data_IF_293191348513
#
_entry.id   IF_293191348513
#
_cell.length_a   1.000
_cell.length_b   1.000
_cell.length_c   1.000
_cell.angle_alpha   90.00
_cell.angle_beta   90.00
_cell.angle_gamma   90.00
#
_symmetry.space_group_name_H-M   'P 1'
#
loop_
_entity.id
_entity.type
_entity.pdbx_description
1 polymer ?
#
# COMPACT_ATOMS: atom_id res chain seq x y z
N UNK A 1 27.56 18.01 -5.57
CA UNK A 1 28.61 17.36 -5.56
C UNK A 1 30.22 18.36 -5.79
N UNK A 2 30.71 17.75 -4.71
CA UNK A 2 32.13 18.55 -4.08
C UNK A 2 33.10 18.29 -4.88
N UNK A 3 33.73 18.92 -5.10
CA UNK A 3 35.46 18.83 -5.85
C UNK A 3 35.81 17.70 -6.27
N UNK A 4 36.24 17.10 -4.97
CA UNK A 4 36.65 15.76 -4.79
C UNK A 4 35.68 14.40 -4.95
N UNK A 5 34.90 14.27 -5.26
CA UNK A 5 33.84 13.36 -6.47
C UNK A 5 34.57 12.88 -7.17
N UNK A 6 35.12 11.36 -6.68
CA UNK A 6 35.58 10.66 -7.98
C UNK A 6 34.65 9.76 -8.73
N UNK A 7 33.29 9.32 -8.41
CA UNK A 7 32.10 8.84 -8.87
C UNK A 7 31.20 8.63 -8.14
N UNK A 8 29.97 8.81 -9.26
CA UNK A 8 28.39 8.66 -7.93
C UNK A 8 27.60 7.58 -9.04
N UNK A 9 27.31 6.88 -8.55
CA UNK A 9 25.87 6.16 -8.80
C UNK A 9 24.64 6.77 -8.71
N UNK A 10 23.89 6.63 -9.48
CA UNK A 10 22.67 6.81 -9.34
C UNK A 10 21.84 5.99 -9.75
N UNK A 11 20.60 5.59 -9.16
CA UNK A 11 18.94 4.84 -9.53
C UNK A 11 17.86 5.89 -9.17
N UNK A 12 17.10 5.94 -10.11
CA UNK A 12 15.84 6.45 -10.21
C UNK A 12 14.65 5.76 -10.69
N UNK A 13 13.42 4.84 -9.95
CA UNK A 13 12.89 4.23 -10.19
C UNK A 13 11.35 5.36 -10.30
N UNK A 14 10.71 5.29 -11.09
CA UNK A 14 9.68 5.85 -11.38
C UNK A 14 8.24 4.78 -11.92
N UNK A 15 7.45 5.40 -10.46
CA UNK A 15 5.97 4.19 -10.75
C UNK A 15 4.68 5.16 -10.75
N UNK A 16 3.90 5.14 -11.94
CA UNK A 16 2.72 5.91 -11.63
C UNK A 16 1.74 4.95 -12.59
N UNK A 17 0.95 4.47 -12.19
CA UNK A 17 -0.15 3.36 -13.11
C UNK A 17 -1.25 3.64 -11.92
N UNK A 18 -2.68 3.43 -13.67
CA UNK A 18 -3.79 3.63 -12.68
C UNK A 18 -4.90 2.13 -12.69
N UNK A 19 -5.41 2.19 -11.35
CA UNK A 19 -6.33 1.01 -10.91
C UNK A 19 -6.99 0.67 -11.80
N UNK A 20 -7.68 -0.23 -12.29
CA UNK A 20 -8.48 -1.10 -13.15
C UNK A 20 -9.48 -0.50 -12.60
N UNK A 21 -10.16 -0.55 -11.12
CA UNK A 21 -11.18 0.24 -10.91
C UNK A 21 -10.84 1.49 -10.21
N UNK A 22 -10.73 2.18 -10.42
CA UNK A 22 -10.28 3.63 -10.48
C UNK A 22 -11.09 4.39 -9.00
N UNK A 23 -10.44 4.43 -7.89
CA UNK A 23 -11.25 5.47 -6.86
C UNK A 23 -11.99 6.58 -7.21
N UNK A 24 -13.78 7.08 -6.54
CA UNK A 24 -14.21 8.35 -6.77
C UNK A 24 -13.60 9.34 -6.55
N UNK A 25 -13.08 10.58 -6.89
CA UNK A 25 -12.52 11.63 -5.83
C UNK A 25 -13.34 12.11 -5.12
N UNK A 26 -14.83 11.76 -5.39
CA UNK A 26 -15.82 12.65 -4.83
C UNK A 26 -16.00 11.96 -3.40
N UNK A 27 -15.61 10.56 -3.53
CA UNK A 27 -15.74 9.33 -2.20
C UNK A 27 -14.41 9.86 -1.47
N UNK A 28 -13.66 10.63 -1.47
CA UNK A 28 -12.48 10.89 -0.70
C UNK A 28 -12.70 11.83 0.10
N UNK A 29 -12.74 11.18 1.78
CA UNK A 29 -12.38 11.98 3.46
C UNK A 29 -11.51 12.60 3.26
N UNK A 30 -11.88 14.13 3.45
CA UNK A 30 -10.63 14.60 3.78
C UNK A 30 -9.87 14.91 4.81
N UNK A 31 -10.66 14.66 6.09
CA UNK A 31 -10.88 14.40 7.25
C UNK A 31 -10.19 13.02 8.22
N UNK A 32 -10.50 11.76 7.75
CA UNK A 32 -10.00 11.15 8.42
C UNK A 32 -9.14 10.62 9.07
N UNK A 33 -9.33 9.98 10.30
CA UNK A 33 -8.60 9.74 11.39
C UNK A 33 -7.99 7.97 10.60
N UNK A 34 -6.39 8.49 11.28
CA UNK A 34 -5.56 7.65 11.25
C UNK A 34 -4.50 7.32 12.08
N UNK A 35 -4.83 5.93 13.01
CA UNK A 35 -4.04 6.07 14.07
C UNK A 35 -2.67 4.61 13.55
N UNK A 36 -1.56 5.88 13.89
CA UNK A 36 -0.31 5.98 13.69
C UNK A 36 -0.01 4.59 15.40
N UNK A 37 1.31 3.93 14.31
CA UNK A 37 1.98 2.93 15.47
C UNK A 37 2.36 3.33 16.80
N UNK A 38 2.41 4.65 17.19
CA UNK A 38 2.81 4.95 18.30
C UNK A 38 1.86 5.54 19.27
N UNK A 39 0.48 5.15 18.84
CA UNK A 39 -0.93 5.77 19.39
C UNK A 39 -1.29 7.86 19.28
N UNK A 40 -0.64 7.89 18.45
CA UNK A 40 -1.13 9.11 17.82
C UNK A 40 -2.55 8.97 16.82
N UNK A 41 -3.04 10.08 16.86
CA UNK A 41 -4.36 10.40 15.66
C UNK A 41 -3.97 11.64 15.05
N UNK A 42 -3.59 11.20 13.61
CA UNK A 42 -3.36 12.13 12.38
C UNK A 42 -4.83 11.95 11.41
N UNK A 43 -4.86 13.38 11.37
CA UNK A 43 -6.29 13.53 10.00
C UNK A 43 -5.47 13.35 8.77
N UNK A 44 -6.46 12.50 7.69
CA UNK A 44 -5.74 11.91 6.65
C UNK A 44 -6.92 12.05 5.65
N UNK A 45 -6.33 12.38 4.35
CA UNK A 45 -7.17 12.05 3.30
C UNK A 45 -7.43 10.49 2.78
N UNK A 46 -8.14 10.14 2.92
CA UNK A 46 -8.99 8.82 2.87
C UNK A 46 -9.81 8.01 2.02
N UNK A 47 -9.50 7.18 0.32
CA UNK A 47 -10.59 7.24 -0.33
C UNK A 47 -10.77 5.84 0.05
N UNK A 48 -12.24 5.56 -0.64
CA UNK A 48 -13.12 4.96 -0.65
C UNK A 48 -14.13 4.43 -1.82
N UNK A 49 -13.67 2.67 -1.75
CA UNK A 49 -14.22 2.52 -2.86
C UNK A 49 -15.25 1.19 -2.16
N UNK A 50 -16.11 0.58 -3.23
CA UNK A 50 -16.57 -0.96 -2.84
C UNK A 50 -16.63 -1.42 -4.32
N UNK A 51 -16.11 -2.79 -4.60
CA UNK A 51 -15.92 -3.57 -5.42
C UNK A 51 -15.40 -4.58 -5.08
N UNK A 52 -15.74 -5.38 -6.25
CA UNK A 52 -14.94 -6.95 -6.11
C UNK A 52 -13.29 -6.92 -6.33
N UNK A 53 -12.47 -7.14 -5.03
CA UNK A 53 -11.22 -7.61 -5.44
C UNK A 53 -10.82 -8.96 -4.71
N UNK A 54 -9.78 -9.32 -5.06
CA UNK A 54 -9.31 -10.54 -4.72
C UNK A 54 -8.97 -10.20 -3.14
N UNK A 55 -9.29 -10.82 -2.18
CA UNK A 55 -9.29 -10.55 -0.94
C UNK A 55 -8.90 -12.04 -0.24
N UNK A 56 -7.95 -12.31 1.18
CA UNK A 56 -7.46 -13.31 1.48
C UNK A 56 -7.81 -12.72 2.94
N UNK A 57 -7.82 -13.75 4.38
CA UNK A 57 -7.57 -13.39 5.99
C UNK A 57 -6.76 -14.78 5.98
N UNK A 58 -5.23 -14.19 6.39
CA UNK A 58 -4.22 -15.33 7.08
C UNK A 58 -4.28 -15.15 8.67
N UNK A 59 -5.03 -16.47 9.54
CA UNK A 59 -4.72 -16.38 11.02
C UNK A 59 -3.81 -16.41 11.52
N UNK A 60 -2.68 -17.36 10.96
CA UNK A 60 -1.37 -17.35 11.40
C UNK A 60 -0.66 -16.24 11.68
N UNK A 61 -0.63 -15.32 10.07
CA UNK A 61 0.30 -14.06 10.53
C UNK A 61 -1.09 -12.65 11.07
N UNK A 62 -2.61 -13.15 11.81
CA UNK A 62 -3.12 -12.06 11.96
C UNK A 62 -3.22 -10.81 10.87
N UNK A 63 -3.85 -11.52 9.51
CA UNK A 63 -3.48 -10.18 8.44
C UNK A 63 -4.96 -10.04 7.94
N UNK A 64 -4.83 -9.20 7.09
CA UNK A 64 -6.21 -8.92 6.19
C UNK A 64 -5.39 -8.66 5.05
N UNK A 65 -5.38 -9.04 3.63
CA UNK A 65 -5.21 -9.26 2.50
C UNK A 65 -6.02 -8.57 1.29
N UNK A 66 -5.54 -7.60 0.81
CA UNK A 66 -6.36 -7.13 -0.77
C UNK A 66 -5.33 -6.76 -1.88
N UNK A 67 -5.47 -7.38 -2.74
CA UNK A 67 -4.93 -7.38 -4.05
C UNK A 67 -5.92 -5.86 -5.11
N UNK A 68 -5.38 -4.73 -5.50
CA UNK A 68 -5.85 -3.69 -5.99
C UNK A 68 -4.89 -4.19 -7.67
N UNK A 69 -5.44 -4.73 -8.50
CA UNK A 69 -4.15 -4.66 -9.97
C UNK A 69 -4.52 -3.08 -10.64
N UNK A 70 -3.46 -2.50 -10.96
CA UNK A 70 -3.43 -2.16 -12.19
C UNK A 70 -3.75 -2.10 -13.48
N UNK A 71 -4.33 -1.19 -14.12
CA UNK A 71 -4.72 -1.28 -15.55
C UNK A 71 -3.42 -1.73 -16.40
N UNK A 72 -3.02 -2.54 -17.32
CA UNK A 72 -2.03 -3.06 -18.23
C UNK A 72 -2.49 -2.50 -19.34
N UNK A 73 -1.50 -2.63 -20.17
CA UNK A 73 -1.42 -2.49 -21.94
C UNK A 73 -2.30 -3.35 -22.54
N UNK A 74 -1.56 -4.66 -21.70
CA UNK A 74 -2.60 -5.90 -22.58
C UNK A 74 -3.55 -6.76 -21.63
N UNK A 75 -4.33 -7.19 -22.27
CA UNK A 75 -5.51 -7.47 -21.63
C UNK A 75 -5.68 -8.66 -20.16
N UNK A 76 -4.22 -9.06 -19.90
CA UNK A 76 -3.75 -9.70 -18.83
C UNK A 76 -3.54 -8.63 -17.48
N UNK A 77 -3.37 -9.11 -16.27
CA UNK A 77 -2.69 -7.92 -15.22
C UNK A 77 -1.84 -8.57 -15.18
N UNK A 78 -0.82 -7.46 -15.09
CA UNK A 78 0.91 -6.57 -15.13
C UNK A 78 0.94 -6.58 -13.70
N UNK A 79 0.41 -6.13 -12.86
CA UNK A 79 0.72 -4.98 -11.75
C UNK A 79 -0.03 -5.35 -11.00
N UNK A 80 0.03 -5.53 -9.76
CA UNK A 80 -1.04 -5.43 -8.34
C UNK A 80 -0.31 -4.61 -7.04
N UNK A 81 -1.13 -4.01 -6.66
CA UNK A 81 -0.88 -3.28 -5.88
C UNK A 81 -1.58 -4.44 -4.13
N UNK A 82 -0.57 -5.08 -3.16
CA UNK A 82 -0.89 -5.72 -2.49
C UNK A 82 -1.04 -5.13 -1.26
N UNK A 83 -2.03 -4.48 -0.56
CA UNK A 83 -2.40 -4.14 0.85
C UNK A 83 -2.43 -5.21 1.84
N UNK A 84 -1.25 -5.30 2.63
CA UNK A 84 -1.66 -6.11 3.84
C UNK A 84 -1.86 -5.10 5.28
N UNK A 85 -3.08 -5.75 5.86
CA UNK A 85 -3.52 -4.85 7.03
C UNK A 85 -3.57 -5.54 8.54
N UNK A 86 -2.71 -5.48 9.39
CA UNK A 86 -2.57 -6.08 10.35
C UNK A 86 -3.87 -6.10 11.08
N UNK A 87 -4.37 -7.22 11.89
CA UNK A 87 -5.51 -7.28 12.22
C UNK A 87 -5.22 -6.33 14.07
N UNK A 88 -6.61 -5.95 14.82
CA UNK A 88 -6.18 -4.82 15.54
C UNK A 88 -5.96 -5.53 17.20
N UNK A 89 -4.84 -5.22 17.16
CA UNK A 89 -3.44 -5.14 18.79
C UNK A 89 -2.64 -5.78 17.48
N UNK A 90 -2.30 -6.26 16.51
CA UNK A 90 -0.97 -6.72 15.80
C UNK A 90 -0.36 -5.35 15.70
N UNK A 91 0.92 -5.94 16.07
CA UNK A 91 2.28 -4.53 15.73
C UNK A 91 2.75 -4.76 13.99
N UNK A 92 3.02 -3.83 13.43
CA UNK A 92 3.30 -4.32 12.04
C UNK A 92 4.78 -4.74 11.68
N UNK A 93 5.73 -4.47 12.86
CA UNK A 93 7.11 -5.11 12.70
C UNK A 93 7.03 -6.61 12.99
N UNK A 94 5.96 -7.11 13.86
CA UNK A 94 5.62 -8.71 13.48
C UNK A 94 5.57 -9.39 12.66
N UNK A 95 4.36 -8.65 11.95
CA UNK A 95 4.06 -9.26 11.00
C UNK A 95 5.00 -9.27 9.60
N UNK A 96 6.19 -7.94 9.78
CA UNK A 96 7.06 -7.47 8.99
C UNK A 96 8.19 -8.92 9.48
N UNK A 97 8.91 -9.63 10.04
CA UNK A 97 9.40 -10.65 10.65
C UNK A 97 8.59 -12.19 9.90
N UNK A 98 7.61 -12.14 10.52
CA UNK A 98 7.24 -13.57 10.09
C UNK A 98 6.77 -13.52 8.58
N UNK A 99 6.66 -12.58 7.70
CA UNK A 99 7.02 -12.58 6.20
C UNK A 99 8.42 -12.81 5.55
N UNK A 100 9.16 -12.52 6.47
CA UNK A 100 10.65 -12.76 5.91
C UNK A 100 11.74 -14.07 6.59
N UNK A 101 10.74 -14.92 7.27
CA UNK A 101 11.11 -16.25 8.18
C UNK A 101 10.40 -17.21 6.79
#
# INVERSE_FOLDING_TARGET
>A
VIPETRLIITNSIYFKETWIKEFSKNLTNKNADFHEANGKISKVSLMHQREKFPYAENNDLHVQIVHIPYKSENKDVEFVFTMILPNRRVQLDVVGQKLAS
#
